data_IF_266363849648
#
_entry.id   IF_266363849648
#
_cell.length_a   1.000
_cell.length_b   1.000
_cell.length_c   1.000
_cell.angle_alpha   90.00
_cell.angle_beta   90.00
_cell.angle_gamma   90.00
#
_symmetry.space_group_name_H-M   'P 1'
#
loop_
_entity.id
_entity.type
_entity.pdbx_description
1 polymer ?
#
# COMPACT_ATOMS: atom_id res chain seq x y z
N UNK A 1 2.85 -9.06 -11.88
CA UNK A 1 2.94 -8.14 -10.82
C UNK A 1 4.84 -8.20 -10.67
N UNK A 2 5.70 -8.30 -10.33
CA UNK A 2 7.37 -8.38 -10.35
C UNK A 2 7.59 -7.16 -11.01
N UNK A 3 6.89 -7.05 -12.40
CA UNK A 3 7.70 -5.67 -13.30
C UNK A 3 6.69 -4.83 -13.22
N UNK A 4 5.43 -5.16 -12.68
CA UNK A 4 4.71 -3.68 -12.31
C UNK A 4 5.76 -3.04 -11.03
N UNK A 5 5.53 -3.50 -9.53
CA UNK A 5 6.52 -3.45 -8.68
C UNK A 5 7.74 -3.00 -9.23
N UNK A 6 8.66 -3.77 -9.73
CA UNK A 6 10.09 -2.64 -9.92
C UNK A 6 9.89 -2.16 -10.88
N UNK A 7 8.49 -1.35 -11.82
CA UNK A 7 8.39 -0.32 -12.60
C UNK A 7 8.10 1.14 -11.75
N UNK A 8 7.66 1.14 -10.66
CA UNK A 8 7.40 2.19 -10.07
C UNK A 8 8.44 2.13 -8.63
N UNK A 9 9.53 1.47 -8.66
CA UNK A 9 10.79 1.42 -7.99
C UNK A 9 10.98 0.69 -6.65
N UNK A 10 10.32 -0.42 -7.04
CA UNK A 10 10.50 -1.59 -6.13
C UNK A 10 9.11 -1.17 -4.82
N UNK A 11 9.45 -2.26 -4.27
CA UNK A 11 9.14 -2.54 -2.23
C UNK A 11 9.80 -2.76 -1.70
N UNK A 12 10.52 -1.95 -0.53
CA UNK A 12 11.17 -2.12 0.04
C UNK A 12 11.37 -3.55 1.28
N UNK A 13 9.73 -3.81 1.36
CA UNK A 13 10.10 -5.26 2.08
C UNK A 13 10.14 -6.43 1.27
N UNK A 14 10.48 -6.19 0.22
CA UNK A 14 10.44 -7.26 -1.11
C UNK A 14 12.16 -6.98 -1.70
N UNK A 15 12.72 -6.00 -1.14
CA UNK A 15 14.53 -6.09 -1.65
C UNK A 15 15.38 -5.36 -0.91
N UNK A 16 16.51 -6.40 -0.87
CA UNK A 16 17.62 -5.99 -0.03
C UNK A 16 18.24 -4.81 -0.21
N UNK A 17 18.30 -4.07 -1.39
CA UNK A 17 18.81 -2.70 -1.53
C UNK A 17 17.97 -1.92 -2.58
N UNK A 18 17.17 -1.32 -1.53
CA UNK A 18 16.33 -0.25 -1.97
C UNK A 18 16.78 1.10 -2.05
N UNK A 19 16.53 1.66 -3.18
CA UNK A 19 17.02 2.90 -3.22
C UNK A 19 16.04 3.53 -3.25
N UNK A 20 15.81 4.89 -2.32
CA UNK A 20 14.69 6.06 -1.72
C UNK A 20 14.37 6.84 -3.46
N UNK A 21 16.00 6.93 -4.03
CA UNK A 21 15.59 7.80 -5.30
C UNK A 21 15.11 7.36 -6.57
N UNK A 22 15.25 6.33 -6.98
CA UNK A 22 14.11 4.91 -7.90
C UNK A 22 12.81 5.29 -7.48
N UNK A 23 12.27 5.91 -6.08
CA UNK A 23 10.69 5.76 -5.99
C UNK A 23 10.20 7.36 -5.90
N UNK A 24 9.12 7.43 -6.44
CA UNK A 24 8.16 8.68 -7.01
C UNK A 24 6.92 8.54 -6.17
N UNK A 25 6.48 8.53 -5.20
CA UNK A 25 5.45 8.11 -4.43
C UNK A 25 3.95 8.86 -4.92
N UNK A 26 4.19 10.19 -5.95
CA UNK A 26 3.37 10.67 -6.02
C UNK A 26 2.85 9.93 -7.65
N UNK A 27 3.73 10.19 -8.61
CA UNK A 27 3.77 8.91 -10.01
C UNK A 27 2.60 7.73 -9.57
N UNK A 28 3.35 7.16 -8.64
CA UNK A 28 3.15 6.03 -8.14
C UNK A 28 1.43 6.22 -7.99
N UNK A 29 1.22 7.14 -6.95
CA UNK A 29 -0.42 7.47 -6.43
C UNK A 29 -0.83 7.45 -7.70
N UNK A 30 -0.63 8.04 -8.52
CA UNK A 30 -1.32 8.93 -10.01
C UNK A 30 -1.72 7.95 -10.56
N UNK A 31 -0.72 7.19 -11.06
CA UNK A 31 -1.15 5.84 -11.74
C UNK A 31 -1.84 4.26 -11.36
N UNK A 32 -1.63 4.63 -9.95
CA UNK A 32 -2.48 3.59 -9.19
C UNK A 32 -3.94 3.57 -9.44
N UNK A 33 -4.05 5.28 -9.10
CA UNK A 33 -5.78 5.74 -9.14
C UNK A 33 -6.21 5.83 -10.91
N UNK A 34 -4.85 6.29 -12.05
CA UNK A 34 -5.78 6.45 -13.43
C UNK A 34 -5.47 4.87 -13.90
N UNK A 35 -4.96 3.59 -13.44
CA UNK A 35 -5.35 2.39 -14.24
C UNK A 35 -6.02 1.85 -13.14
N UNK A 36 -6.29 1.89 -12.25
CA UNK A 36 -6.90 0.45 -11.05
C UNK A 36 -7.95 1.34 -10.22
N UNK A 37 -7.84 2.86 -10.30
CA UNK A 37 -8.75 3.22 -9.20
C UNK A 37 -8.18 3.21 -7.99
N UNK A 38 -7.26 2.49 -7.55
CA UNK A 38 -6.35 2.39 -6.50
C UNK A 38 -5.77 3.92 -5.69
N UNK A 39 -6.36 4.11 -4.59
CA UNK A 39 -6.16 5.50 -3.89
C UNK A 39 -5.32 4.96 -2.41
N UNK A 40 -3.90 4.74 -2.21
CA UNK A 40 -3.28 4.07 -0.86
C UNK A 40 -3.30 5.07 0.08
N UNK A 41 -3.01 6.46 -0.93
CA UNK A 41 -2.68 7.32 0.25
C UNK A 41 -3.39 8.34 0.36
N UNK A 42 -3.80 8.96 -1.02
CA UNK A 42 -5.04 9.75 -0.97
C UNK A 42 -5.94 9.38 -1.85
N UNK A 43 -7.38 9.87 -1.75
CA UNK A 43 -8.53 9.41 -2.40
C UNK A 43 -8.49 10.68 -3.16
N UNK A 44 -8.50 10.49 -4.58
CA UNK A 44 -8.98 11.33 -5.38
C UNK A 44 -9.98 10.92 -6.24
N UNK A 45 -11.37 11.93 -7.01
CA UNK A 45 -12.24 11.63 -7.18
C UNK A 45 -12.83 13.25 -7.82
N UNK A 46 -13.12 13.12 -9.46
CA UNK A 46 -13.82 13.92 -10.25
C UNK A 46 -15.54 13.78 -10.32
N UNK A 47 -16.11 14.61 -9.08
CA UNK A 47 -17.84 14.23 -8.74
C UNK A 47 -18.53 15.79 -8.89
N UNK A 48 -19.81 15.71 -9.42
CA UNK A 48 -20.09 16.64 -9.37
C UNK A 48 -20.10 17.37 -7.69
N UNK A 49 -20.08 18.85 -7.77
CA UNK A 49 -20.12 19.74 -6.41
C UNK A 49 -21.41 19.61 -4.98
N UNK A 50 -21.15 19.00 -4.37
CA UNK A 50 -22.57 18.81 -3.39
C UNK A 50 -23.43 20.52 -3.40
N UNK A 51 -22.25 21.42 -3.30
CA UNK A 51 -23.35 23.06 -3.58
C UNK A 51 -23.65 23.48 -4.74
N UNK A 52 -23.54 22.48 -6.23
CA UNK A 52 -24.12 22.39 -7.26
C UNK A 52 -23.60 21.76 -8.10
N UNK A 53 -24.51 20.78 -8.31
CA UNK A 53 -24.63 19.43 -8.64
C UNK A 53 -24.10 19.17 -10.88
N UNK A 54 -24.63 21.02 -10.91
CA UNK A 54 -24.41 20.76 -12.68
C UNK A 54 -22.34 21.25 -13.09
N UNK A 55 -22.03 21.40 -11.91
CA UNK A 55 -20.41 21.44 -11.98
C UNK A 55 -19.70 20.29 -11.48
N UNK A 56 -18.38 20.17 -11.97
CA UNK A 56 -17.95 18.91 -11.29
C UNK A 56 -16.06 19.17 -11.11
N UNK A 57 -15.82 18.87 -9.59
CA UNK A 57 -14.91 19.36 -8.63
C UNK A 57 -14.23 18.37 -8.82
N UNK A 58 -12.67 18.11 -7.99
CA UNK A 58 -11.82 17.48 -7.66
C UNK A 58 -11.95 17.44 -6.10
N UNK A 59 -12.76 16.32 -5.55
CA UNK A 59 -13.00 15.81 -4.20
C UNK A 59 -11.55 15.10 -3.95
N UNK A 60 -10.71 15.60 -2.47
CA UNK A 60 -9.36 14.97 -1.84
C UNK A 60 -10.40 14.16 -0.38
N UNK A 61 -10.40 13.28 0.29
CA UNK A 61 -10.42 12.56 1.09
C UNK A 61 -9.65 11.53 1.16
N UNK A 62 -9.77 10.82 2.44
CA UNK A 62 -9.19 9.80 3.42
C UNK A 62 -9.24 8.43 2.36
N UNK A 63 -7.91 7.89 2.12
CA UNK A 63 -8.20 6.42 1.82
C UNK A 63 -8.90 5.11 2.31
N UNK A 64 -9.21 3.80 1.32
CA UNK A 64 -9.81 2.80 1.86
C UNK A 64 -8.77 2.36 2.51
N UNK A 65 -9.01 1.55 3.16
CA UNK A 65 -8.35 1.57 4.94
C UNK A 65 -8.38 -1.06 4.32
N UNK A 66 -7.57 -1.11 4.19
CA UNK A 66 -7.69 -2.86 4.18
C UNK A 66 -8.44 -3.13 5.66
N UNK A 67 -8.29 -3.16 6.70
CA UNK A 67 -8.92 -3.45 7.95
C UNK A 67 -9.51 -2.16 8.25
N UNK A 68 -10.93 -2.60 9.02
CA UNK A 68 -11.34 -1.79 9.81
C UNK A 68 -10.19 0.01 10.21
N UNK A 69 -10.98 0.57 10.32
CA UNK A 69 -10.58 2.05 11.41
C UNK A 69 -10.53 1.26 12.49
N UNK A 70 -10.93 0.57 13.46
CA UNK A 70 -11.57 -0.19 14.38
C UNK A 70 -11.05 -0.82 14.72
N UNK A 71 -10.74 -1.57 13.92
CA UNK A 71 -9.64 -3.01 14.08
C UNK A 71 -7.53 -2.37 14.29
N UNK A 72 -7.66 -1.57 13.62
CA UNK A 72 -5.99 -0.78 14.21
C UNK A 72 -5.81 0.09 14.45
N UNK A 73 -7.11 0.61 15.33
CA UNK A 73 -7.41 1.38 16.59
C UNK A 73 -7.32 0.45 18.01
N UNK A 74 -7.78 -0.47 17.98
CA UNK A 74 -7.99 -1.47 19.55
C UNK A 74 -7.18 -2.92 19.11
N UNK A 75 -6.03 -2.92 18.96
CA UNK A 75 -4.51 -3.72 19.07
C UNK A 75 -4.67 -4.88 20.08
N UNK A 76 -5.23 -4.88 21.10
CA UNK A 76 -5.65 -5.54 22.03
C UNK A 76 -6.67 -6.57 21.73
N UNK A 77 -8.20 -6.06 21.51
CA UNK A 77 -8.99 -6.83 21.10
C UNK A 77 -9.10 -7.39 19.75
N UNK A 78 -7.88 -6.71 18.96
CA UNK A 78 -7.89 -7.33 17.87
C UNK A 78 -6.68 -8.51 17.09
N UNK A 79 -6.04 -8.56 18.32
CA UNK A 79 -4.82 -8.73 18.39
C UNK A 79 -4.48 -10.36 16.99
N UNK A 80 -5.63 -11.19 16.93
CA UNK A 80 -5.22 -12.23 16.03
C UNK A 80 -5.72 -12.08 14.51
N UNK A 81 -6.44 -10.48 14.40
CA UNK A 81 -6.41 -10.32 12.91
C UNK A 81 -5.33 -9.78 12.45
N UNK A 82 -4.93 -8.81 13.65
CA UNK A 82 -3.74 -8.17 12.94
C UNK A 82 -2.46 -9.28 13.41
N UNK A 83 -2.37 -10.02 13.90
CA UNK A 83 -1.00 -10.42 13.99
C UNK A 83 -0.78 -11.30 12.33
N UNK A 84 -2.81 -11.78 11.31
CA UNK A 84 -2.85 -12.55 10.71
C UNK A 84 -2.57 -11.34 9.43
N UNK A 85 -2.54 -10.39 9.37
CA UNK A 85 -2.74 -8.88 8.44
C UNK A 85 -0.90 -9.20 8.51
N UNK A 86 -0.40 -9.00 9.34
CA UNK A 86 1.21 -8.71 9.37
C UNK A 86 1.94 -10.15 8.51
N UNK A 87 1.51 -11.22 9.11
CA UNK A 87 1.55 -12.68 8.56
C UNK A 87 1.23 -12.57 7.16
N UNK A 88 0.24 -12.26 6.57
CA UNK A 88 -0.03 -11.92 5.36
C UNK A 88 0.64 -11.04 4.32
N UNK A 89 0.95 -9.45 4.83
CA UNK A 89 2.08 -8.92 4.31
C UNK A 89 3.31 -9.19 4.28
N UNK A 90 3.86 -10.11 5.04
CA UNK A 90 5.36 -10.60 5.09
C UNK A 90 5.22 -12.08 4.21
N UNK A 91 4.45 -12.40 4.34
CA UNK A 91 4.72 -13.74 3.20
C UNK A 91 4.52 -13.39 1.47
N UNK A 92 3.47 -11.95 1.41
CA UNK A 92 3.44 -11.81 -0.30
C UNK A 92 5.27 -10.80 -0.39
N UNK A 93 4.94 -10.34 0.50
CA UNK A 93 6.65 -9.85 0.33
C UNK A 93 7.78 -10.56 -0.30
N UNK A 94 7.67 -11.96 0.70
CA UNK A 94 8.84 -12.98 0.96
C UNK A 94 8.46 -13.70 -0.60
N UNK A 95 7.51 -13.69 -0.98
CA UNK A 95 6.98 -14.43 -2.33
C UNK A 95 7.33 -13.84 -3.44
N UNK A 96 7.55 -12.48 -3.37
CA UNK A 96 7.60 -11.50 -4.31
C UNK A 96 9.31 -11.53 -4.61
N UNK A 97 9.82 -11.01 -3.36
CA UNK A 97 11.43 -11.29 -3.63
C UNK A 97 11.95 -12.75 -4.14
N UNK A 98 11.58 -13.68 -3.65
CA UNK A 98 11.71 -15.31 -4.20
C UNK A 98 11.56 -14.99 -5.71
N UNK A 99 10.73 -14.82 -6.27
CA UNK A 99 10.16 -14.70 -7.80
C UNK A 99 11.30 -13.56 -8.36
N UNK A 100 11.23 -12.43 -7.71
CA UNK A 100 12.36 -11.41 -8.40
C UNK A 100 14.19 -12.09 -8.00
N UNK A 101 14.09 -13.06 -7.29
CA UNK A 101 15.49 -13.71 -6.84
C UNK A 101 16.36 -12.59 -5.95
N UNK A 102 15.84 -11.99 -5.37
CA UNK A 102 16.21 -11.13 -4.19
C UNK A 102 15.99 -11.80 -2.92
N UNK A 103 17.13 -12.10 -1.86
CA UNK A 103 17.71 -12.64 -1.01
C UNK A 103 17.20 -11.35 0.43
N UNK A 104 15.73 -11.95 0.94
CA UNK A 104 14.94 -10.52 1.66
C UNK A 104 14.91 -12.28 3.22
N UNK A 105 15.54 -11.49 4.47
CA UNK A 105 15.53 -12.24 5.66
C UNK A 105 13.75 -12.33 5.95
N UNK A 106 13.50 -13.80 6.23
CA UNK A 106 12.21 -13.91 7.18
C UNK A 106 12.11 -12.52 7.99
N UNK A 107 12.83 -12.69 8.85
CA UNK A 107 13.14 -11.35 10.29
C UNK A 107 12.34 -10.27 9.39
N UNK A 108 13.57 -10.02 8.58
CA UNK A 108 13.50 -8.42 7.84
C UNK A 108 11.51 -8.28 7.66
N UNK A 109 11.27 -9.08 7.02
CA UNK A 109 9.92 -9.09 6.08
C UNK A 109 9.21 -8.71 7.45
N UNK A 110 8.96 -9.73 8.20
CA UNK A 110 8.00 -9.77 8.98
C UNK A 110 8.46 -8.00 10.34
N UNK A 111 9.58 -8.01 10.19
CA UNK A 111 9.96 -6.54 10.97
C UNK A 111 9.20 -5.53 10.37
N UNK A 112 9.32 -5.08 8.88
CA UNK A 112 9.02 -4.26 8.13
C UNK A 112 7.43 -4.63 7.90
N UNK A 113 6.73 -5.84 7.67
CA UNK A 113 5.20 -5.84 8.44
C UNK A 113 4.30 -5.03 9.21
N UNK A 114 5.41 -5.27 10.23
CA UNK A 114 4.97 -5.23 11.60
C UNK A 114 4.90 -3.26 11.20
N UNK A 115 5.98 -2.80 11.29
CA UNK A 115 5.85 -1.77 11.07
C UNK A 115 5.24 -0.60 10.23
N UNK A 116 4.18 -0.71 9.50
CA UNK A 116 3.27 -1.07 8.41
C UNK A 116 1.56 -1.21 8.83
N UNK A 117 1.37 -1.71 9.54
CA UNK A 117 0.14 -2.10 10.28
C UNK A 117 -0.19 -1.95 11.66
#
# INVERSE_FOLDING_TARGET
LAELVKRYGGWPMAQKLWYKKSFDWQLMSAELMKLWGLSPLIFFYVGPDRRNSNISVITIDQPSLVLPRSMLADSVVYKKQLTAYVHWVAQAALLLAQATGEQVSEDSAYQDAADVV
#
